data_IF_177368640095
#
_entry.id   IF_177368640095
#
_cell.length_a   1.000
_cell.length_b   1.000
_cell.length_c   1.000
_cell.angle_alpha   90.00
_cell.angle_beta   90.00
_cell.angle_gamma   90.00
#
_symmetry.space_group_name_H-M   'P 1'
#
loop_
_entity.id
_entity.type
_entity.pdbx_description
1 polymer ?
#
# COMPACT_ATOMS: atom_id res chain seq x y z
N UNK A 1 -110.06 32.10 -77.03
CA UNK A 1 -108.67 32.39 -78.01
C UNK A 1 -107.63 31.80 -76.28
N UNK A 2 -106.71 31.59 -76.76
CA UNK A 2 -105.76 29.98 -76.12
C UNK A 2 -104.80 30.64 -74.81
N UNK A 3 -105.06 29.72 -74.28
CA UNK A 3 -103.32 28.86 -73.55
C UNK A 3 -101.73 29.82 -73.25
N UNK A 4 -100.92 29.21 -72.44
CA UNK A 4 -100.65 28.53 -71.44
C UNK A 4 -100.21 28.67 -70.70
N UNK A 5 -99.65 27.86 -69.32
CA UNK A 5 -98.56 28.43 -68.12
C UNK A 5 -97.77 27.91 -68.20
N UNK A 6 -96.94 27.59 -66.75
CA UNK A 6 -95.67 26.69 -66.47
C UNK A 6 -96.06 26.10 -65.35
N UNK A 7 -95.22 24.77 -65.49
CA UNK A 7 -95.50 23.33 -64.13
C UNK A 7 -94.44 22.91 -63.66
N UNK A 8 -92.78 23.69 -64.01
CA UNK A 8 -91.68 23.10 -64.20
C UNK A 8 -90.73 23.25 -62.88
N UNK A 9 -90.95 24.85 -62.67
CA UNK A 9 -89.91 25.49 -61.53
C UNK A 9 -90.56 24.53 -60.14
N UNK A 10 -91.82 24.40 -59.78
CA UNK A 10 -92.13 24.27 -58.26
C UNK A 10 -91.53 22.71 -57.87
N UNK A 11 -91.13 21.85 -58.81
CA UNK A 11 -90.47 20.32 -58.04
C UNK A 11 -89.32 20.74 -57.31
N UNK A 12 -88.49 21.36 -58.34
CA UNK A 12 -87.38 21.52 -57.70
C UNK A 12 -86.86 22.42 -56.69
N UNK A 13 -87.87 23.34 -56.17
CA UNK A 13 -87.81 24.23 -55.13
C UNK A 13 -88.87 23.54 -54.11
N UNK A 14 -89.56 22.85 -54.23
CA UNK A 14 -89.93 21.46 -53.09
C UNK A 14 -88.81 20.98 -52.52
N UNK A 15 -88.19 19.92 -53.23
CA UNK A 15 -86.81 19.09 -52.80
C UNK A 15 -85.86 19.89 -52.19
N UNK A 16 -85.42 20.86 -52.53
CA UNK A 16 -84.53 21.44 -52.15
C UNK A 16 -85.02 22.44 -50.42
N UNK A 17 -85.97 22.81 -50.56
CA UNK A 17 -86.81 23.75 -49.37
C UNK A 17 -86.86 22.06 -48.08
N UNK A 18 -87.65 21.10 -48.92
CA UNK A 18 -87.42 19.43 -48.15
C UNK A 18 -85.65 19.49 -47.51
N UNK A 19 -85.14 19.65 -47.91
CA UNK A 19 -83.57 19.22 -47.48
C UNK A 19 -83.14 20.02 -46.73
N UNK A 20 -83.25 21.36 -46.68
CA UNK A 20 -83.24 22.74 -46.06
C UNK A 20 -83.91 22.69 -44.70
N UNK A 21 -85.36 21.99 -44.65
CA UNK A 21 -86.08 22.00 -43.85
C UNK A 21 -85.47 20.40 -42.71
N UNK A 22 -85.17 19.39 -42.96
CA UNK A 22 -84.46 18.63 -42.71
C UNK A 22 -83.04 18.68 -42.11
N UNK A 23 -82.49 19.31 -42.93
CA UNK A 23 -81.03 20.44 -42.09
C UNK A 23 -80.90 21.15 -40.77
N UNK A 24 -82.27 21.68 -41.01
CA UNK A 24 -82.33 22.86 -39.86
C UNK A 24 -82.90 21.43 -38.82
N UNK A 25 -83.78 20.61 -38.94
CA UNK A 25 -84.22 19.87 -37.80
C UNK A 25 -83.33 18.91 -37.54
N UNK A 26 -82.27 18.76 -38.47
CA UNK A 26 -80.98 18.14 -37.48
C UNK A 26 -80.32 19.00 -36.74
N UNK A 27 -80.13 20.07 -37.10
CA UNK A 27 -79.32 21.06 -36.56
C UNK A 27 -80.31 21.38 -35.19
N UNK A 28 -81.59 21.80 -35.12
CA UNK A 28 -82.05 21.89 -34.16
C UNK A 28 -82.02 20.75 -33.00
N UNK A 29 -82.39 19.92 -33.21
CA UNK A 29 -82.15 18.15 -32.60
C UNK A 29 -80.74 18.29 -31.78
N UNK A 30 -79.68 18.67 -32.59
CA UNK A 30 -78.14 18.54 -32.30
C UNK A 30 -77.81 19.54 -31.14
N UNK A 31 -78.83 20.91 -31.58
CA UNK A 31 -78.78 22.33 -30.57
C UNK A 31 -79.35 22.21 -29.01
N UNK A 32 -80.69 21.12 -29.36
CA UNK A 32 -81.31 21.07 -28.16
C UNK A 32 -80.84 20.04 -27.20
N UNK A 33 -80.10 18.85 -28.19
CA UNK A 33 -78.84 17.76 -27.17
C UNK A 33 -78.21 18.67 -26.81
N UNK A 34 -77.53 19.50 -27.03
CA UNK A 34 -76.21 20.66 -26.50
C UNK A 34 -76.63 21.56 -25.83
N UNK A 35 -77.91 21.87 -25.45
CA UNK A 35 -79.02 22.51 -24.34
C UNK A 35 -79.18 21.68 -23.30
N UNK A 36 -79.99 20.74 -23.38
CA UNK A 36 -79.82 19.54 -22.56
C UNK A 36 -79.03 19.13 -21.63
N UNK A 37 -77.86 18.33 -22.74
CA UNK A 37 -76.75 17.83 -22.19
C UNK A 37 -75.34 18.34 -21.46
N UNK A 38 -75.19 19.60 -22.44
CA UNK A 38 -74.08 20.56 -22.28
C UNK A 38 -74.04 21.22 -20.61
N UNK A 39 -75.33 21.28 -19.96
CA UNK A 39 -74.95 22.00 -18.50
C UNK A 39 -74.43 20.49 -17.53
N UNK A 40 -75.11 18.91 -17.82
CA UNK A 40 -74.36 17.85 -17.20
C UNK A 40 -73.19 17.17 -17.83
N UNK A 41 -72.90 17.80 -18.90
CA UNK A 41 -71.06 17.83 -19.21
C UNK A 41 -70.37 18.51 -18.46
N UNK A 42 -70.80 19.52 -18.29
CA UNK A 42 -69.94 20.65 -17.87
C UNK A 42 -69.92 20.53 -16.06
N UNK A 43 -70.62 19.97 -15.45
CA UNK A 43 -70.36 19.32 -13.82
C UNK A 43 -70.04 18.08 -13.44
N UNK A 44 -69.81 16.81 -14.96
CA UNK A 44 -68.97 16.05 -15.11
C UNK A 44 -67.73 16.62 -14.99
N UNK A 45 -67.45 17.01 -16.30
CA UNK A 45 -65.92 17.78 -16.52
C UNK A 45 -65.45 18.64 -15.15
N UNK A 46 -66.67 19.42 -14.18
CA UNK A 46 -65.55 20.55 -13.62
C UNK A 46 -65.42 19.46 -12.01
N UNK A 47 -66.12 18.22 -11.98
CA UNK A 47 -66.02 17.28 -10.90
C UNK A 47 -64.51 16.46 -11.10
N UNK A 48 -64.68 16.11 -12.43
CA UNK A 48 -63.59 15.21 -13.18
C UNK A 48 -62.21 16.25 -12.43
N UNK A 49 -62.24 17.40 -12.70
CA UNK A 49 -60.81 18.02 -12.62
C UNK A 49 -60.55 18.29 -10.86
N UNK A 50 -62.09 18.56 -10.35
CA UNK A 50 -61.45 18.84 -8.92
C UNK A 50 -60.91 17.07 -8.45
N UNK A 51 -61.89 16.02 -8.84
CA UNK A 51 -61.15 14.96 -8.30
C UNK A 51 -59.62 14.27 -9.07
N UNK A 52 -59.41 15.01 -9.89
CA UNK A 52 -57.73 15.33 -10.43
C UNK A 52 -56.94 15.83 -9.44
N UNK A 53 -57.19 17.14 -9.21
CA UNK A 53 -56.66 18.03 -8.05
C UNK A 53 -56.56 17.47 -6.91
N UNK A 54 -57.55 16.60 -6.45
CA UNK A 54 -57.52 15.41 -4.96
C UNK A 54 -56.87 14.82 -4.96
N UNK A 55 -56.51 14.26 -6.02
CA UNK A 55 -55.67 12.72 -6.59
C UNK A 55 -54.59 13.50 -6.51
N UNK A 56 -53.69 14.18 -7.07
CA UNK A 56 -53.01 15.19 -7.11
C UNK A 56 -52.06 15.43 -5.91
N UNK A 57 -53.01 16.12 -5.00
CA UNK A 57 -52.65 16.42 -3.32
C UNK A 57 -52.67 15.37 -2.03
N UNK A 58 -53.50 13.85 -3.03
CA UNK A 58 -53.14 12.72 -2.20
C UNK A 58 -51.79 12.18 -2.53
N UNK A 59 -51.27 12.19 -3.62
CA UNK A 59 -50.23 11.42 -4.15
C UNK A 59 -48.97 12.58 -3.62
N UNK A 60 -48.87 13.90 -3.75
CA UNK A 60 -48.11 14.83 -2.89
C UNK A 60 -47.86 14.54 -1.55
N UNK A 61 -49.24 14.73 -0.64
CA UNK A 61 -48.94 14.15 0.72
C UNK A 61 -48.18 12.73 1.09
N UNK A 62 -49.06 11.82 0.06
CA UNK A 62 -48.61 10.48 0.40
C UNK A 62 -46.49 10.62 0.20
N UNK A 63 -45.83 10.90 -0.92
CA UNK A 63 -44.96 11.16 -1.53
C UNK A 63 -43.98 11.87 -0.18
N UNK A 64 -44.08 13.08 0.46
CA UNK A 64 -43.94 13.96 1.31
C UNK A 64 -43.65 12.74 2.91
N UNK A 65 -45.08 12.40 2.94
CA UNK A 65 -44.85 11.10 3.77
C UNK A 65 -43.82 10.02 4.00
N UNK A 66 -43.71 9.31 2.99
CA UNK A 66 -42.73 8.24 1.95
C UNK A 66 -41.33 8.56 2.41
N UNK A 67 -41.28 10.60 1.75
CA UNK A 67 -39.66 11.15 2.12
C UNK A 67 -39.21 11.10 3.41
N UNK A 68 -40.20 11.58 4.39
CA UNK A 68 -40.25 11.97 5.51
C UNK A 68 -39.83 10.82 6.29
N UNK A 69 -40.60 9.25 6.61
CA UNK A 69 -40.36 8.59 6.91
C UNK A 69 -38.43 7.80 6.46
N UNK A 70 -38.28 7.94 5.15
CA UNK A 70 -37.08 7.48 4.94
C UNK A 70 -35.96 8.09 5.40
N UNK A 71 -36.27 9.51 5.55
CA UNK A 71 -35.65 10.19 6.18
C UNK A 71 -35.10 9.76 7.50
N UNK A 72 -36.19 9.61 8.04
CA UNK A 72 -36.17 9.46 9.26
C UNK A 72 -35.51 8.30 9.98
N UNK A 73 -35.38 7.20 9.28
CA UNK A 73 -35.27 6.06 9.04
C UNK A 73 -33.07 5.84 8.81
N UNK A 74 -33.04 6.78 7.64
CA UNK A 74 -31.68 7.01 7.42
C UNK A 74 -30.77 7.87 8.65
N UNK A 75 -31.63 8.63 9.15
CA UNK A 75 -30.93 9.15 10.27
C UNK A 75 -31.06 8.51 11.75
N UNK A 76 -31.84 7.63 11.56
CA UNK A 76 -31.43 6.56 12.86
C UNK A 76 -30.74 5.58 12.61
N UNK A 77 -30.59 4.93 11.31
CA UNK A 77 -29.37 4.03 11.34
C UNK A 77 -27.77 4.91 10.94
N UNK A 78 -28.09 5.69 10.41
CA UNK A 78 -26.59 7.05 10.47
C UNK A 78 -25.90 7.02 12.24
N UNK A 79 -27.43 7.63 12.92
CA UNK A 79 -26.81 7.62 14.39
C UNK A 79 -26.16 6.35 14.75
N UNK A 80 -26.49 5.29 14.70
CA UNK A 80 -26.24 3.77 15.19
C UNK A 80 -25.13 3.21 14.93
N UNK A 81 -24.90 3.62 13.07
CA UNK A 81 -23.24 3.53 12.72
C UNK A 81 -22.58 4.31 13.18
N UNK A 82 -23.03 5.93 13.67
CA UNK A 82 -21.88 7.01 14.31
C UNK A 82 -21.58 6.15 16.20
N UNK A 83 -22.54 5.84 16.53
CA UNK A 83 -22.19 5.34 17.83
C UNK A 83 -21.05 4.10 17.85
N UNK A 84 -21.28 2.95 16.68
CA UNK A 84 -21.16 1.86 16.59
C UNK A 84 -19.46 2.03 16.13
N UNK A 85 -19.04 3.21 15.65
CA UNK A 85 -17.54 3.62 14.93
C UNK A 85 -17.15 4.03 15.77
N UNK A 86 -17.92 4.98 16.83
CA UNK A 86 -17.27 5.54 18.22
C UNK A 86 -16.66 4.14 19.19
N UNK A 87 -17.36 3.34 18.82
CA UNK A 87 -17.37 2.61 20.46
C UNK A 87 -16.12 1.36 19.34
N UNK A 88 -15.86 1.12 18.32
CA UNK A 88 -15.15 -0.05 17.79
C UNK A 88 -13.42 0.85 17.86
N UNK A 89 -13.56 2.17 17.57
CA UNK A 89 -12.46 2.96 17.57
C UNK A 89 -12.26 3.17 19.21
N UNK A 90 -12.92 3.05 19.92
CA UNK A 90 -12.31 3.16 21.32
C UNK A 90 -11.71 1.64 21.85
N UNK A 91 -12.66 0.82 20.99
CA UNK A 91 -11.97 -0.33 21.75
C UNK A 91 -10.26 -0.82 20.92
N UNK A 92 -10.02 -0.25 19.30
CA UNK A 92 -9.08 -0.07 18.17
C UNK A 92 -7.89 0.89 19.23
N UNK A 93 -8.29 2.41 19.76
CA UNK A 93 -7.22 2.59 20.37
C UNK A 93 -6.81 2.29 21.67
N UNK A 94 -7.78 2.01 22.45
CA UNK A 94 -7.33 0.69 23.83
C UNK A 94 -6.55 -0.24 23.52
N UNK A 95 -6.52 -0.82 22.39
CA UNK A 95 -5.52 -1.84 22.32
C UNK A 95 -4.25 -1.44 21.58
N UNK A 96 -4.52 -1.10 20.87
CA UNK A 96 -3.09 0.14 20.20
C UNK A 96 -2.31 0.67 21.68
N UNK A 97 -2.77 1.12 22.51
CA UNK A 97 -2.07 1.68 23.74
C UNK A 97 -1.58 0.72 24.56
N UNK A 98 -2.20 -0.20 24.81
CA UNK A 98 -1.96 -1.43 25.62
C UNK A 98 -0.73 -2.25 24.93
N UNK A 99 -0.92 -2.29 23.60
CA UNK A 99 0.52 -2.55 22.54
C UNK A 99 1.47 -1.61 22.56
N UNK A 100 1.47 -0.67 22.53
CA UNK A 100 2.59 0.02 22.72
C UNK A 100 3.32 0.05 23.63
N UNK A 101 2.38 0.04 25.11
CA UNK A 101 3.30 0.15 26.32
C UNK A 101 3.78 -0.53 26.61
N UNK A 102 2.93 -2.42 26.15
CA UNK A 102 4.14 -3.51 26.20
C UNK A 102 5.71 -3.52 25.52
N UNK A 103 5.48 -2.89 24.42
CA UNK A 103 6.44 -2.83 23.55
C UNK A 103 7.28 -1.92 23.82
N UNK A 104 6.90 -0.80 24.45
CA UNK A 104 8.02 0.42 25.25
C UNK A 104 8.62 -0.58 26.33
N UNK A 105 7.68 -1.33 27.39
CA UNK A 105 8.31 -1.87 28.52
C UNK A 105 9.00 -3.48 27.63
N UNK A 106 9.27 -3.46 27.07
CA UNK A 106 10.18 -4.93 26.42
C UNK A 106 10.87 -4.37 25.54
N UNK A 107 11.08 -2.68 25.14
CA UNK A 107 12.54 -1.93 25.26
C UNK A 107 13.11 -1.60 26.27
N UNK A 108 12.50 -1.40 27.17
CA UNK A 108 13.16 -0.92 28.48
C UNK A 108 13.70 -2.29 29.26
N UNK A 109 13.22 -3.60 29.14
CA UNK A 109 14.38 -4.51 29.78
C UNK A 109 15.26 -4.62 28.90
N UNK A 110 15.13 -4.72 27.19
CA UNK A 110 16.58 -5.11 26.33
C UNK A 110 17.35 -4.37 27.11
N UNK A 111 17.14 -3.18 26.76
CA UNK A 111 18.50 -1.90 27.22
C UNK A 111 18.27 -2.09 28.74
N UNK A 112 17.80 -2.37 29.91
CA UNK A 112 18.56 -2.77 30.78
C UNK A 112 19.19 -4.00 30.46
N UNK A 113 18.78 -5.17 30.34
CA UNK A 113 19.92 -6.51 30.19
C UNK A 113 20.98 -6.39 29.41
N UNK A 114 21.00 -5.27 28.36
CA UNK A 114 22.20 -4.80 27.70
C UNK A 114 23.37 -4.17 28.43
N UNK A 115 22.42 -3.05 29.32
CA UNK A 115 23.35 -2.41 30.56
C UNK A 115 24.22 -3.51 31.22
N UNK A 116 23.23 -4.63 31.81
CA UNK A 116 23.84 -5.60 33.16
C UNK A 116 24.71 -6.56 32.29
N UNK A 117 24.86 -6.88 30.95
CA UNK A 117 25.96 -7.77 30.19
C UNK A 117 26.81 -6.95 29.75
N UNK A 118 26.97 -5.38 30.07
CA UNK A 118 28.13 -4.71 29.08
C UNK A 118 28.51 -5.17 27.86
N UNK A 119 27.51 -5.03 26.73
CA UNK A 119 27.22 -5.63 25.46
C UNK A 119 28.06 -4.46 25.26
N UNK A 120 29.24 -4.92 23.92
CA UNK A 120 30.20 -3.96 22.99
C UNK A 120 29.11 -3.59 22.14
N UNK A 121 28.38 -4.95 21.63
CA UNK A 121 28.00 -4.47 20.23
C UNK A 121 26.52 -3.41 20.29
N UNK A 122 26.53 -2.62 18.94
CA UNK A 122 25.43 -1.69 19.09
C UNK A 122 23.80 -1.66 18.77
N UNK A 123 23.18 -1.24 18.99
CA UNK A 123 22.01 -1.41 18.81
C UNK A 123 21.41 -1.00 17.20
N UNK A 124 20.51 -1.90 16.86
CA UNK A 124 20.23 -1.50 15.57
C UNK A 124 19.42 -0.59 15.52
N UNK A 125 19.01 -0.66 16.46
CA UNK A 125 18.11 0.87 16.50
C UNK A 125 18.29 1.84 16.59
N UNK A 126 19.38 2.15 16.66
CA UNK A 126 20.70 3.48 16.96
C UNK A 126 21.69 3.62 15.56
N UNK A 127 20.89 3.92 14.58
CA UNK A 127 21.58 4.57 13.60
C UNK A 127 23.47 5.20 13.94
N UNK A 128 23.37 6.25 14.38
CA UNK A 128 24.71 6.41 14.61
C UNK A 128 25.49 5.61 15.70
N UNK A 129 25.10 4.79 16.65
CA UNK A 129 26.10 3.83 17.04
C UNK A 129 26.24 2.73 16.42
N UNK A 130 25.47 2.03 15.21
CA UNK A 130 25.65 1.15 14.60
C UNK A 130 26.83 1.55 13.10
N UNK A 131 26.61 2.94 12.51
CA UNK A 131 27.22 3.64 11.93
C UNK A 131 28.99 3.60 12.26
N UNK A 132 28.83 4.11 13.48
CA UNK A 132 30.50 4.39 14.34
C UNK A 132 30.99 2.68 14.64
N UNK A 133 30.46 1.80 14.80
CA UNK A 133 30.87 0.61 14.88
C UNK A 133 31.38 0.04 13.30
N UNK A 134 30.81 0.24 12.64
CA UNK A 134 30.82 -0.31 11.29
C UNK A 134 31.83 0.36 10.56
N UNK A 135 32.20 1.56 11.12
CA UNK A 135 33.73 2.51 10.64
C UNK A 135 34.46 1.89 11.66
N UNK A 136 34.34 1.93 12.90
CA UNK A 136 35.49 1.40 13.61
C UNK A 136 36.06 0.13 13.21
N UNK A 137 34.98 -0.83 13.30
CA UNK A 137 35.26 -2.46 12.75
C UNK A 137 35.83 -2.69 11.25
N UNK A 138 35.47 -1.26 10.35
CA UNK A 138 36.21 -1.57 8.74
C UNK A 138 37.31 -1.79 8.88
N UNK A 139 37.78 -0.20 10.07
CA UNK A 139 39.35 0.52 10.29
C UNK A 139 40.42 -0.75 10.51
N UNK A 140 39.78 -1.60 11.92
CA UNK A 140 40.34 -2.46 12.57
C UNK A 140 41.01 -3.88 11.53
N UNK A 141 42.39 -3.36 12.36
CA UNK A 141 43.32 -4.43 11.40
C UNK A 141 43.27 -5.85 11.99
N UNK A 142 42.41 -7.17 11.59
CA UNK A 142 42.49 -8.72 12.38
C UNK A 142 43.61 -9.05 12.19
N UNK A 143 44.35 -9.60 13.08
CA UNK A 143 45.68 -10.54 13.17
C UNK A 143 46.93 -9.44 12.99
N UNK A 144 48.43 -9.84 13.65
CA UNK A 144 49.50 -8.99 13.72
C UNK A 144 50.37 -9.79 12.67
N UNK A 145 50.90 -8.91 11.69
CA UNK A 145 52.35 -9.02 10.86
C UNK A 145 52.90 -10.17 11.65
N UNK A 146 53.03 -10.55 13.20
CA UNK A 146 54.20 -11.75 13.64
C UNK A 146 52.92 -12.94 13.80
N UNK A 147 51.86 -12.84 13.69
CA UNK A 147 50.52 -14.01 13.73
C UNK A 147 49.87 -14.06 13.01
N UNK A 148 50.13 -14.85 11.44
CA UNK A 148 49.17 -14.84 10.29
C UNK A 148 48.12 -15.89 10.57
N UNK A 149 47.98 -16.24 11.77
CA UNK A 149 46.64 -16.81 11.76
C UNK A 149 45.32 -16.50 11.85
N UNK A 150 44.35 -17.44 11.58
CA UNK A 150 42.70 -16.89 11.46
C UNK A 150 41.69 -16.13 12.44
N UNK A 151 42.90 -16.67 13.72
CA UNK A 151 42.29 -16.87 15.33
C UNK A 151 41.48 -15.67 15.67
N UNK A 152 42.30 -14.50 15.64
CA UNK A 152 42.00 -13.16 15.90
C UNK A 152 40.45 -13.30 14.94
N UNK A 153 40.61 -13.65 13.37
CA UNK A 153 38.99 -13.43 12.93
C UNK A 153 38.02 -14.43 13.78
N UNK A 154 38.44 -15.32 13.88
CA UNK A 154 37.36 -16.14 14.46
C UNK A 154 36.94 -15.74 15.74
N UNK A 155 37.97 -15.48 16.61
CA UNK A 155 37.19 -15.03 17.92
C UNK A 155 36.10 -13.33 18.08
N UNK A 156 36.58 -12.50 16.53
CA UNK A 156 35.45 -11.32 16.76
C UNK A 156 34.35 -11.86 15.63
N UNK A 157 34.18 -13.16 14.97
CA UNK A 157 33.03 -13.19 13.94
C UNK A 157 31.99 -13.55 14.68
N UNK A 158 31.41 -14.22 16.43
CA UNK A 158 30.54 -14.06 16.92
C UNK A 158 29.72 -13.54 16.98
N UNK A 159 30.27 -12.51 17.99
CA UNK A 159 29.72 -10.96 18.08
C UNK A 159 29.70 -10.17 16.48
N UNK A 160 30.24 -9.93 15.46
CA UNK A 160 30.30 -9.50 14.06
C UNK A 160 28.40 -10.40 13.85
N UNK A 161 28.93 -12.13 13.20
CA UNK A 161 26.92 -12.23 13.74
C UNK A 161 26.11 -12.52 14.15
N UNK A 162 26.49 -12.10 15.57
CA UNK A 162 25.20 -11.52 16.48
C UNK A 162 24.67 -10.40 16.15
N UNK A 163 25.93 -9.67 15.95
CA UNK A 163 24.83 -8.16 15.53
C UNK A 163 24.59 -8.23 14.47
N UNK A 164 24.52 -9.22 13.13
CA UNK A 164 23.72 -9.08 11.93
C UNK A 164 22.56 -9.81 12.13
N UNK A 165 22.30 -10.85 13.05
CA UNK A 165 21.21 -11.25 13.44
C UNK A 165 20.52 -10.21 14.05
N UNK A 166 20.92 -9.54 15.30
CA UNK A 166 20.04 -8.16 15.64
C UNK A 166 19.82 -7.35 14.88
N UNK A 167 20.16 -6.88 13.57
CA UNK A 167 19.71 -6.41 12.19
C UNK A 167 18.68 -7.17 11.76
N UNK A 168 19.06 -8.12 11.30
CA UNK A 168 17.97 -8.92 10.85
C UNK A 168 16.38 -8.95 11.24
N UNK A 169 16.99 -9.04 12.84
CA UNK A 169 15.90 -8.72 13.66
C UNK A 169 14.81 -7.28 13.70
N UNK A 170 15.85 -6.41 13.65
CA UNK A 170 15.40 -5.21 13.26
C UNK A 170 14.68 -4.66 12.33
N UNK A 171 15.10 -5.14 10.78
CA UNK A 171 14.81 -5.56 9.71
C UNK A 171 13.00 -5.56 9.72
N UNK A 172 13.06 -6.75 10.28
CA UNK A 172 11.77 -8.05 10.42
C UNK A 172 10.57 -6.92 11.15
N UNK A 173 11.21 -6.21 12.35
CA UNK A 173 9.56 -5.39 13.48
C UNK A 173 9.77 -4.11 12.11
N UNK A 174 10.69 -3.23 11.55
CA UNK A 174 10.29 -2.32 10.96
C UNK A 174 9.69 -2.55 9.77
N UNK A 175 9.54 -3.64 9.01
CA UNK A 175 8.54 -4.26 8.12
C UNK A 175 7.45 -4.60 8.53
N UNK A 176 7.05 -4.85 9.82
CA UNK A 176 5.88 -4.69 10.51
C UNK A 176 5.07 -3.62 10.69
N UNK A 177 6.31 -2.75 11.14
CA UNK A 177 5.65 -1.31 11.17
C UNK A 177 5.35 -0.76 10.15
N UNK A 178 5.43 -1.29 8.88
CA UNK A 178 5.10 -0.53 7.74
C UNK A 178 6.16 0.82 7.62
N UNK A 179 7.36 0.84 8.32
CA UNK A 179 8.66 1.79 7.96
C UNK A 179 9.38 1.97 7.22
N UNK A 180 9.06 1.86 5.65
CA UNK A 180 9.62 1.67 4.84
C UNK A 180 11.56 2.63 4.56
N UNK A 181 11.59 3.72 5.67
CA UNK A 181 12.86 3.91 5.29
C UNK A 181 13.68 3.52 5.95
N UNK A 182 13.50 3.07 7.52
CA UNK A 182 14.11 2.87 8.49
C UNK A 182 14.29 1.04 7.79
N UNK A 183 13.80 0.80 7.21
CA UNK A 183 14.14 -1.15 6.74
C UNK A 183 14.56 -0.78 5.64
N UNK A 184 14.77 0.38 4.68
CA UNK A 184 15.99 0.40 3.72
C UNK A 184 17.10 0.77 4.55
N UNK A 185 17.34 1.41 5.19
CA UNK A 185 18.92 2.08 6.15
C UNK A 185 18.94 0.31 6.77
N UNK A 186 18.37 -0.32 7.61
CA UNK A 186 18.77 -1.27 8.23
C UNK A 186 19.42 -2.45 7.30
N UNK A 187 18.88 -2.92 6.28
CA UNK A 187 19.30 -3.29 4.95
C UNK A 187 20.40 -2.94 4.39
N UNK A 188 20.78 -1.87 4.22
CA UNK A 188 21.76 -1.24 3.92
C UNK A 188 23.00 -1.46 5.05
N UNK A 189 22.98 -1.35 6.21
CA UNK A 189 23.72 -1.58 7.44
C UNK A 189 24.09 -3.06 7.31
N UNK A 190 23.72 -4.03 7.03
CA UNK A 190 23.17 -5.38 7.54
C UNK A 190 23.95 -5.92 6.15
N UNK A 191 23.69 -5.06 4.64
CA UNK A 191 24.72 -5.45 3.98
C UNK A 191 26.43 -5.14 3.98
N UNK A 192 26.18 -3.49 4.14
CA UNK A 192 27.73 -3.46 5.02
C UNK A 192 28.45 -4.57 6.00
N UNK A 193 27.91 -4.68 6.68
CA UNK A 193 28.26 -5.96 7.79
C UNK A 193 28.54 -7.02 7.43
N UNK A 194 27.88 -7.59 6.47
CA UNK A 194 28.83 -8.86 5.98
C UNK A 194 29.30 -8.37 4.58
N UNK A 195 29.52 -7.30 4.38
CA UNK A 195 30.79 -7.17 3.40
C UNK A 195 31.74 -7.03 4.15
N UNK A 196 31.53 -6.37 4.65
CA UNK A 196 32.97 -6.39 6.09
C UNK A 196 33.33 -7.77 6.66
N UNK A 197 32.56 -8.94 7.17
CA UNK A 197 33.15 -10.22 7.41
C UNK A 197 34.04 -11.04 6.45
N UNK A 198 32.96 -10.37 5.16
CA UNK A 198 33.54 -11.17 3.93
C UNK A 198 35.33 -10.35 3.67
N UNK A 199 35.64 -9.01 3.73
CA UNK A 199 36.93 -8.34 3.60
C UNK A 199 37.76 -8.66 4.64
N UNK A 200 37.50 -9.30 5.72
CA UNK A 200 38.06 -9.58 6.78
C UNK A 200 38.54 -10.65 6.48
N UNK A 201 38.21 -11.67 6.08
CA UNK A 201 38.27 -12.92 5.22
C UNK A 201 39.28 -13.27 4.00
N UNK A 202 39.07 -11.93 3.17
CA UNK A 202 40.15 -11.64 2.16
C UNK A 202 41.23 -11.41 2.38
N UNK A 203 41.13 -10.43 3.60
CA UNK A 203 42.53 -9.95 4.28
C UNK A 203 43.25 -11.08 4.92
N UNK A 204 42.91 -11.85 5.74
CA UNK A 204 43.55 -13.07 6.74
C UNK A 204 43.75 -14.21 5.43
N UNK A 205 43.45 -14.08 4.56
CA UNK A 205 43.45 -15.18 3.40
C UNK A 205 44.72 -14.49 2.62
N UNK A 206 44.66 -13.37 2.67
CA UNK A 206 45.71 -12.63 1.73
C UNK A 206 46.72 -12.52 2.58
N UNK A 207 46.97 -12.72 3.80
CA UNK A 207 48.14 -12.53 4.89
C UNK A 207 48.74 -13.91 5.04
N UNK A 208 48.25 -14.68 5.47
CA UNK A 208 48.42 -16.21 4.94
C UNK A 208 48.88 -16.69 4.05
N UNK A 209 48.86 -16.33 2.61
CA UNK A 209 49.41 -16.28 1.38
C UNK A 209 50.70 -15.81 1.25
N UNK A 210 50.85 -14.48 2.14
CA UNK A 210 51.71 -13.97 1.99
C UNK A 210 52.84 -14.31 3.05
N UNK A 211 52.63 -14.76 4.12
CA UNK A 211 53.38 -15.70 4.96
C UNK A 211 53.35 -16.78 4.95
N UNK A 212 52.90 -17.50 3.31
CA UNK A 212 52.88 -18.71 3.02
C UNK A 212 54.43 -20.04 3.51
N UNK A 213 55.35 -19.62 3.64
CA UNK A 213 56.63 -19.75 4.11
C UNK A 213 56.54 -20.06 5.42
N UNK A 214 55.43 -19.98 6.53
CA UNK A 214 55.67 -20.00 7.74
C UNK A 214 54.55 -21.35 7.88
N UNK A 215 53.94 -21.81 7.27
CA UNK A 215 53.17 -22.71 6.63
C UNK A 215 53.13 -24.04 6.06
N UNK A 216 54.35 -24.31 5.04
CA UNK A 216 55.48 -25.08 4.49
C UNK A 216 55.82 -26.20 5.07
N UNK A 217 55.16 -27.23 5.22
CA UNK A 217 55.76 -28.75 5.40
C UNK A 217 56.55 -29.53 4.48
N UNK A 218 57.67 -29.50 4.38
CA UNK A 218 58.48 -30.61 3.71
C UNK A 218 57.88 -32.06 4.01
N UNK A 219 57.84 -32.54 2.97
CA UNK A 219 58.38 -32.68 1.61
C UNK A 219 57.09 -32.52 0.57
N UNK A 220 56.22 -32.47 0.56
CA UNK A 220 55.05 -31.98 -0.65
C UNK A 220 55.22 -30.52 -0.80
N UNK A 221 55.40 -30.55 -2.19
CA UNK A 221 55.44 -28.70 -2.54
C UNK A 221 53.62 -28.72 -2.55
N UNK A 222 52.74 -28.93 -1.61
CA UNK A 222 51.39 -28.17 -1.37
C UNK A 222 51.29 -27.33 0.01
N UNK A 223 50.76 -26.63 0.07
CA UNK A 223 50.48 -25.40 0.87
C UNK A 223 48.63 -25.77 1.89
N UNK A 224 48.90 -26.75 2.68
CA UNK A 224 47.29 -26.99 3.03
C UNK A 224 47.23 -25.68 4.83
N UNK A 225 46.66 -24.81 4.64
CA UNK A 225 45.90 -24.53 6.10
C UNK A 225 44.98 -24.49 5.99
N UNK A 226 44.35 -25.72 7.03
CA UNK A 226 42.76 -26.07 7.74
C UNK A 226 42.98 -25.34 9.08
N UNK A 227 41.98 -24.83 9.42
CA UNK A 227 41.45 -24.76 10.87
C UNK A 227 40.18 -24.75 11.29
N UNK A 228 39.42 -25.42 11.95
CA UNK A 228 38.29 -25.25 12.38
C UNK A 228 38.25 -24.43 13.32
N UNK A 229 36.76 -24.31 14.10
CA UNK A 229 35.98 -23.28 14.56
C UNK A 229 34.88 -23.81 15.36
N UNK A 230 33.99 -22.92 16.41
CA UNK A 230 32.73 -23.97 16.36
C UNK A 230 31.75 -24.15 15.63
N UNK A 231 31.84 -22.61 14.66
CA UNK A 231 30.90 -22.27 13.67
C UNK A 231 31.15 -22.34 12.34
N UNK A 232 33.10 -22.25 12.12
CA UNK A 232 33.50 -22.33 10.99
C UNK A 232 34.63 -22.97 10.88
N UNK A 233 34.57 -23.77 9.70
CA UNK A 233 35.87 -24.68 8.65
C UNK A 233 36.02 -23.52 7.78
N UNK A 234 37.52 -23.44 7.71
CA UNK A 234 38.86 -22.66 7.18
C UNK A 234 39.61 -23.41 6.22
N UNK A 235 39.60 -23.47 5.39
CA UNK A 235 40.64 -24.63 4.41
C UNK A 235 41.04 -23.71 3.05
N UNK A 236 42.47 -23.59 3.17
CA UNK A 236 43.38 -23.00 2.75
C UNK A 236 44.55 -23.94 1.42
N UNK A 237 43.91 -24.56 0.17
CA UNK A 237 45.17 -25.45 -0.25
C UNK A 237 45.48 -24.87 -1.67
N UNK A 238 47.15 -24.88 -1.97
CA UNK A 238 47.54 -24.57 -2.65
C UNK A 238 48.66 -25.05 -3.20
N UNK A 239 49.10 -25.65 -5.00
CA UNK A 239 50.29 -26.18 -5.27
C UNK A 239 51.65 -24.78 -5.29
N UNK A 240 52.75 -25.42 -4.50
CA UNK A 240 53.84 -24.81 -4.70
C UNK A 240 54.62 -24.88 -5.28
N UNK A 241 54.82 -24.77 -6.45
CA UNK A 241 55.73 -25.33 -7.35
C UNK A 241 56.76 -24.76 -6.93
N UNK A 242 57.87 -25.66 -7.14
CA UNK A 242 59.02 -25.65 -6.75
C UNK A 242 60.04 -24.08 -7.22
N UNK A 243 59.21 -23.25 -7.67
CA UNK A 243 60.72 -22.07 -8.18
C UNK A 243 58.87 -20.51 -8.36
N UNK A 244 58.29 -19.90 -7.00
CA UNK A 244 57.73 -18.84 -7.28
C UNK A 244 58.48 -17.56 -7.73
N UNK A 245 59.01 -17.42 -9.29
CA UNK A 245 59.62 -16.73 -9.75
C UNK A 245 59.27 -15.35 -9.17
N UNK A 246 59.35 -14.45 -8.26
CA UNK A 246 58.77 -13.74 -7.96
C UNK A 246 59.82 -12.24 -8.96
N UNK A 247 59.02 -11.94 -9.66
CA UNK A 247 59.51 -10.84 -10.59
C UNK A 247 58.48 -9.34 -9.38
N UNK A 248 59.84 -9.28 -9.06
CA UNK A 248 59.24 -7.55 -8.44
C UNK A 248 58.98 -6.74 -8.64
N UNK A 249 57.91 -6.72 -9.51
CA UNK A 249 57.93 -5.54 -10.61
C UNK A 249 57.48 -4.16 -9.53
N UNK A 250 58.98 -3.37 -9.49
CA UNK A 250 59.42 -2.19 -8.63
C UNK A 250 58.53 -1.31 -9.81
N UNK A 251 57.38 -0.57 -9.74
CA UNK A 251 56.70 0.31 -10.50
C UNK A 251 57.59 1.61 -10.31
N UNK A 252 58.77 1.42 -10.78
CA UNK A 252 59.30 2.78 -11.12
C UNK A 252 58.96 4.22 -11.54
N UNK A 253 57.81 4.44 -10.62
CA UNK A 253 57.24 5.72 -10.76
C UNK A 253 57.41 6.83 -10.21
N UNK A 254 57.93 6.96 -9.49
CA UNK A 254 58.71 8.08 -8.29
C UNK A 254 59.79 8.80 -8.44
N UNK A 255 60.40 9.41 -9.35
CA UNK A 255 61.72 10.42 -9.32
C UNK A 255 60.94 11.49 -8.73
N UNK A 256 61.64 11.56 -7.34
CA UNK A 256 61.89 12.96 -7.04
C UNK A 256 62.96 13.23 -6.15
N UNK A 257 64.03 13.76 -6.56
CA UNK A 257 65.38 14.68 -6.16
C UNK A 257 65.27 15.13 -5.09
N UNK A 258 66.58 14.48 -4.19
CA UNK A 258 67.55 15.22 -2.98
C UNK A 258 68.17 14.59 -2.73
N UNK A 259 69.52 14.82 -3.27
CA UNK A 259 70.76 16.28 -3.20
C UNK A 259 71.28 16.43 -2.00
N UNK A 260 72.10 16.19 -1.67
CA UNK A 260 73.27 16.98 -0.40
C UNK A 260 73.27 16.01 0.94
#
# INVERSE_FOLDING_TARGET
>A
MPKPGPKKNAKNAIDKALAEEEERKRLEEGALLFLSNGPALQLVAAEARLAELRAKKERELKELRLRETFEAFVSQEKAKLETETEDFLRKVNGYDSVVRKFAATKRDEADWKRFLLCSKLPDPTNEPELNTYLGLWAEETVGNDDDPSVQALVDALPDAEKLCNNIAEAVSLECDALNHGAQVNLRVHLATMRQLIQSKWDSVSCRIMQHFDLFGSEPNENFHYATSTQDYICGLWGNLTRNPRHACVIDGSYDLYRVS
#
